data_IF_586205314151
#
_entry.id   IF_586205314151
#
_cell.length_a   1.000
_cell.length_b   1.000
_cell.length_c   1.000
_cell.angle_alpha   90.00
_cell.angle_beta   90.00
_cell.angle_gamma   90.00
#
_symmetry.space_group_name_H-M   'P 1'
#
loop_
_entity.id
_entity.type
_entity.pdbx_description
1 polymer ?
#
# COMPACT_ATOMS: atom_id res chain seq x y z
N UNK A 1 -4.66 -26.94 -4.43
CA UNK A 1 -3.35 -26.73 -3.29
C UNK A 1 -2.83 -25.04 -2.92
N UNK A 2 -3.75 -24.66 -2.45
CA UNK A 2 -4.04 -23.05 -1.97
C UNK A 2 -2.58 -22.71 -1.56
N UNK A 3 -1.40 -21.91 -2.18
CA UNK A 3 -0.16 -21.80 -1.32
C UNK A 3 -0.63 -20.04 -0.81
N UNK A 4 0.17 -19.93 -0.20
CA UNK A 4 -0.13 -19.14 0.59
C UNK A 4 0.30 -17.55 -0.36
N UNK A 5 -0.79 -16.49 -0.44
CA UNK A 5 -0.68 -15.49 -1.24
C UNK A 5 0.76 -14.78 -1.69
N UNK A 6 1.05 -14.45 -2.22
CA UNK A 6 2.47 -14.28 -2.73
C UNK A 6 2.59 -12.68 -3.86
N UNK A 7 3.48 -11.58 -3.23
CA UNK A 7 3.45 -10.31 -3.93
C UNK A 7 4.57 -10.44 -5.54
N UNK A 8 4.28 -10.16 -6.14
CA UNK A 8 5.62 -10.29 -7.64
C UNK A 8 6.62 -9.47 -6.71
N UNK A 9 7.83 -9.72 -7.43
CA UNK A 9 9.15 -9.33 -7.00
C UNK A 9 9.11 -8.00 -7.25
N UNK A 10 8.60 -7.11 -8.33
CA UNK A 10 8.74 -5.65 -8.41
C UNK A 10 7.46 -5.09 -7.48
N UNK A 11 6.33 -5.58 -6.97
CA UNK A 11 6.07 -5.32 -5.64
C UNK A 11 6.65 -5.00 -4.48
N UNK A 12 7.24 -6.10 -3.96
CA UNK A 12 8.13 -6.16 -3.00
C UNK A 12 9.74 -5.60 -2.90
N UNK A 13 9.87 -5.71 -4.08
CA UNK A 13 11.22 -4.82 -4.50
C UNK A 13 10.61 -3.10 -4.41
N UNK A 14 9.68 -2.74 -4.49
CA UNK A 14 9.15 -1.67 -3.96
C UNK A 14 8.73 -1.18 -3.15
N UNK A 15 8.37 -1.94 -2.23
CA UNK A 15 8.74 -1.74 -0.55
C UNK A 15 9.94 -1.77 0.42
N UNK A 16 10.64 -2.80 0.12
CA UNK A 16 11.93 -2.47 0.08
C UNK A 16 12.84 -1.06 -0.09
N UNK A 17 12.96 -0.67 -1.54
CA UNK A 17 13.24 0.51 -1.48
C UNK A 17 12.54 1.63 -1.19
N UNK A 18 10.87 1.30 -0.87
CA UNK A 18 9.87 2.45 0.08
C UNK A 18 10.68 2.50 1.69
N UNK A 19 11.40 1.26 1.87
CA UNK A 19 12.06 1.74 3.12
C UNK A 19 13.30 2.16 3.39
N UNK A 20 14.36 1.62 2.29
CA UNK A 20 15.57 2.32 2.07
C UNK A 20 15.38 3.90 1.74
N UNK A 21 14.28 4.62 0.98
CA UNK A 21 13.93 6.25 0.82
C UNK A 21 13.96 6.93 2.32
N UNK A 22 13.49 5.81 3.14
CA UNK A 22 12.49 6.50 3.98
C UNK A 22 13.57 6.54 5.48
N UNK A 23 14.36 5.72 5.40
CA UNK A 23 14.82 4.79 7.09
C UNK A 23 16.52 4.96 6.53
N UNK A 24 16.65 4.77 5.36
CA UNK A 24 18.10 4.52 4.81
C UNK A 24 18.51 3.20 4.77
N UNK A 25 19.09 2.48 3.75
CA UNK A 25 19.57 1.09 3.60
C UNK A 25 20.06 0.45 5.08
N UNK A 26 21.22 1.16 5.38
CA UNK A 26 21.35 0.85 7.16
C UNK A 26 19.90 0.13 8.36
N UNK A 27 19.12 1.31 7.96
CA UNK A 27 17.35 1.29 8.68
C UNK A 27 17.23 0.10 7.75
N UNK A 28 16.90 -0.84 7.06
CA UNK A 28 15.86 -1.39 6.16
C UNK A 28 16.90 -2.61 6.27
N UNK A 29 17.95 -2.75 6.59
CA UNK A 29 18.75 -4.14 6.75
C UNK A 29 18.44 -4.11 7.99
N UNK A 30 18.96 -3.88 9.34
CA UNK A 30 18.29 -4.22 10.47
C UNK A 30 16.69 -4.69 10.51
N UNK A 31 15.62 -4.07 10.06
CA UNK A 31 14.61 -4.43 9.95
C UNK A 31 14.71 -5.90 9.57
N UNK A 32 15.01 -6.04 8.80
CA UNK A 32 14.93 -7.38 7.21
C UNK A 32 15.57 -8.40 8.70
N UNK A 33 16.92 -8.21 9.42
CA UNK A 33 17.64 -9.11 10.35
C UNK A 33 16.46 -9.63 11.36
N UNK A 34 15.75 -8.14 11.88
CA UNK A 34 14.59 -8.80 12.85
C UNK A 34 13.65 -9.19 12.49
N UNK A 35 12.80 -9.19 11.17
CA UNK A 35 11.49 -9.68 10.99
C UNK A 35 12.31 -11.31 10.03
N UNK A 36 13.23 -11.71 10.43
CA UNK A 36 14.05 -13.16 9.40
C UNK A 36 14.14 -13.28 8.37
N UNK A 37 14.04 -12.01 7.77
CA UNK A 37 14.34 -12.06 6.47
C UNK A 37 15.94 -11.34 5.45
N UNK A 38 17.05 -11.79 6.20
CA UNK A 38 17.85 -11.28 5.97
C UNK A 38 18.36 -11.62 4.81
N UNK A 39 18.19 -12.27 4.21
CA UNK A 39 18.35 -12.71 2.65
C UNK A 39 17.97 -11.90 1.84
N UNK A 40 17.19 -10.66 1.86
CA UNK A 40 16.73 -9.32 1.17
C UNK A 40 18.09 -8.03 0.86
N UNK A 41 19.07 -8.25 2.51
CA UNK A 41 19.85 -7.36 2.31
C UNK A 41 20.79 -7.13 1.31
N UNK A 42 20.37 -6.19 0.87
CA UNK A 42 22.00 -6.32 -0.51
C UNK A 42 21.67 -6.93 -1.58
N UNK A 43 19.88 -7.20 -1.40
CA UNK A 43 19.64 -8.88 -2.73
C UNK A 43 18.22 -8.72 -2.92
N UNK A 44 17.91 -7.11 -2.69
CA UNK A 44 16.46 -7.28 -3.50
C UNK A 44 15.90 -7.92 -4.97
N UNK A 45 14.40 -8.79 -4.23
CA UNK A 45 13.83 -9.10 -5.79
C UNK A 45 13.99 -8.15 -7.36
N UNK A 46 14.27 -8.98 -7.94
CA UNK A 46 14.19 -8.74 -9.53
C UNK A 46 12.89 -7.49 -10.06
N UNK A 47 12.94 -6.80 -10.19
CA UNK A 47 11.79 -5.61 -10.93
C UNK A 47 11.12 -6.75 -12.10
N UNK A 48 9.92 -7.54 -11.46
CA UNK A 48 9.47 -8.26 -12.16
C UNK A 48 7.90 -8.70 -12.48
N UNK A 49 7.43 -9.11 -12.68
CA UNK A 49 5.32 -9.18 -12.36
C UNK A 49 5.51 -10.89 -11.91
N UNK A 50 6.74 -11.75 -11.60
CA UNK A 50 6.82 -13.11 -11.51
C UNK A 50 6.77 -13.10 -10.13
N UNK A 51 5.92 -14.03 -9.47
CA UNK A 51 5.52 -14.51 -7.91
C UNK A 51 6.56 -15.39 -7.62
N UNK A 52 8.05 -15.38 -7.21
CA UNK A 52 8.47 -16.43 -7.09
C UNK A 52 8.85 -16.29 -5.58
N UNK A 53 7.96 -16.41 -4.65
CA UNK A 53 8.05 -16.41 -3.21
C UNK A 53 8.15 -15.50 -2.23
N UNK A 54 7.42 -14.32 -2.72
CA UNK A 54 7.76 -12.85 -2.10
C UNK A 54 6.33 -13.22 -1.49
N UNK A 55 6.48 -13.76 -0.04
CA UNK A 55 4.87 -13.86 0.80
C UNK A 55 4.43 -12.66 1.55
N UNK A 56 3.34 -12.35 1.65
CA UNK A 56 2.58 -11.07 1.85
C UNK A 56 2.99 -11.14 3.33
N UNK A 57 3.69 -12.21 3.94
CA UNK A 57 3.57 -11.99 5.70
C UNK A 57 5.42 -11.19 5.75
N UNK A 58 6.56 -11.00 4.49
CA UNK A 58 7.60 -10.56 4.99
C UNK A 58 7.06 -9.20 4.91
N UNK A 59 6.22 -8.40 4.05
CA UNK A 59 5.62 -7.30 4.31
C UNK A 59 4.75 -6.90 6.24
N UNK A 60 4.54 -7.80 6.34
CA UNK A 60 3.70 -7.17 7.94
C UNK A 60 4.77 -6.88 8.92
N UNK A 61 5.90 -8.50 8.95
CA UNK A 61 6.52 -8.47 9.79
C UNK A 61 7.84 -7.59 9.79
N UNK A 62 8.10 -6.45 8.56
CA UNK A 62 8.46 -5.63 8.63
C UNK A 62 8.21 -4.17 9.45
N UNK A 63 6.97 -3.87 9.10
CA UNK A 63 6.03 -3.05 9.27
C UNK A 63 5.66 -3.78 11.10
N UNK A 64 5.61 -4.94 11.39
CA UNK A 64 5.70 -4.99 12.86
C UNK A 64 6.73 -4.87 13.35
N UNK A 65 8.34 -5.55 12.98
CA UNK A 65 9.08 -4.15 13.79
C UNK A 65 9.47 -2.83 13.58
N UNK A 66 8.76 -2.43 12.64
CA UNK A 66 8.79 -0.56 12.83
C UNK A 66 7.82 -0.36 13.89
N UNK A 67 7.05 -0.87 13.96
CA UNK A 67 6.39 -0.84 15.34
C UNK A 67 6.45 -0.98 16.80
N UNK A 68 7.34 -2.17 16.54
CA UNK A 68 7.71 -2.36 17.99
C UNK A 68 8.78 -1.57 18.83
N UNK A 69 9.80 -0.72 17.76
CA UNK A 69 10.74 -0.32 17.71
C UNK A 69 10.53 1.24 17.79
N UNK A 70 9.10 2.03 17.11
CA UNK A 70 9.20 3.27 17.12
C UNK A 70 7.62 3.46 18.10
N UNK A 71 6.83 2.37 18.27
CA UNK A 71 5.28 2.78 18.72
C UNK A 71 4.66 2.70 17.18
N UNK A 72 3.23 3.33 17.69
CA UNK A 72 2.04 3.06 16.50
C UNK A 72 2.22 4.37 16.00
N UNK A 73 2.61 5.47 16.87
CA UNK A 73 2.54 6.78 16.44
C UNK A 73 3.45 7.01 15.52
N UNK A 74 4.89 6.51 16.33
CA UNK A 74 6.35 6.68 15.23
C UNK A 74 6.30 5.56 14.34
N UNK A 75 5.71 5.03 13.52
CA UNK A 75 5.69 3.72 12.98
C UNK A 75 4.33 4.31 11.32
N UNK A 76 3.35 4.73 11.98
CA UNK A 76 2.02 5.75 11.43
C UNK A 76 3.45 6.21 10.41
N UNK A 77 4.07 7.48 10.69
CA UNK A 77 4.78 8.56 9.54
C UNK A 77 5.50 8.03 8.91
N UNK A 78 6.13 6.93 8.98
CA UNK A 78 7.37 5.95 8.13
C UNK A 78 6.25 5.37 7.67
N UNK A 79 5.70 4.49 8.00
CA UNK A 79 4.70 3.19 7.24
C UNK A 79 4.35 3.71 6.10
N UNK A 80 3.11 5.26 5.92
CA UNK A 80 3.02 6.16 5.58
C UNK A 80 3.79 6.37 4.26
N UNK A 81 5.33 6.92 4.82
CA UNK A 81 6.12 7.11 3.68
C UNK A 81 6.06 6.12 2.73
N UNK A 82 6.33 5.27 3.50
CA UNK A 82 6.88 3.75 2.80
C UNK A 82 5.66 3.73 1.63
N UNK A 83 4.82 3.58 1.89
CA UNK A 83 3.62 3.46 0.88
C UNK A 83 3.22 4.69 -0.05
N UNK A 84 3.49 5.50 0.15
CA UNK A 84 3.51 6.46 -1.07
C UNK A 84 4.86 6.70 -1.78
N UNK A 85 5.92 5.77 -1.18
CA UNK A 85 6.85 5.58 -2.19
C UNK A 85 6.67 4.60 -3.25
N UNK A 86 5.81 3.30 -2.94
CA UNK A 86 5.52 2.07 -3.32
C UNK A 86 4.63 2.74 -4.61
N UNK A 87 3.55 4.01 -4.27
CA UNK A 87 2.34 4.25 -4.99
C UNK A 87 3.68 5.05 -6.25
N UNK A 88 4.12 6.19 -6.02
CA UNK A 88 5.14 6.87 -6.66
C UNK A 88 6.04 6.40 -7.97
N UNK A 89 6.91 4.92 -7.54
CA UNK A 89 6.95 3.91 -8.25
C UNK A 89 6.69 3.31 -8.83
N UNK A 90 5.31 3.05 -8.75
CA UNK A 90 4.20 2.36 -9.72
C UNK A 90 3.90 3.37 -10.68
N UNK A 91 3.26 4.51 -10.21
CA UNK A 91 3.05 5.68 -11.08
C UNK A 91 4.22 6.13 -12.26
N UNK A 92 5.18 6.40 -11.50
CA UNK A 92 6.61 6.40 -12.52
C UNK A 92 6.91 5.67 -13.53
N UNK A 93 6.74 4.06 -13.39
CA UNK A 93 6.82 2.48 -14.19
C UNK A 93 5.72 3.55 -15.86
N UNK A 94 4.88 3.67 -15.38
CA UNK A 94 3.36 3.79 -15.79
C UNK A 94 3.11 5.60 -16.72
N UNK A 95 4.36 6.24 -16.35
CA UNK A 95 4.21 8.02 -16.18
C UNK A 95 3.81 8.38 -17.59
N UNK A 96 4.10 7.55 -18.92
CA UNK A 96 2.83 7.53 -20.50
C UNK A 96 2.14 7.72 -20.40
N UNK A 97 1.36 6.10 -19.53
CA UNK A 97 -0.06 6.11 -19.75
C UNK A 97 -0.69 7.30 -18.86
N UNK A 98 -0.12 7.19 -17.66
CA UNK A 98 -0.89 8.34 -16.54
C UNK A 98 -0.56 9.65 -17.51
N UNK A 99 0.32 10.26 -18.37
CA UNK A 99 -0.07 11.66 -18.40
C UNK A 99 -0.98 11.56 -19.50
N UNK A 100 -1.13 10.49 -20.78
CA UNK A 100 -2.61 10.61 -21.20
C UNK A 100 -3.53 11.14 -20.86
N UNK A 101 -4.21 9.87 -19.76
CA UNK A 101 -4.84 9.66 -18.44
C UNK A 101 -4.88 11.20 -18.06
N UNK A 102 -4.43 12.07 -17.37
CA UNK A 102 -4.19 12.78 -16.72
C UNK A 102 -5.03 13.79 -17.54
N UNK A 103 -4.74 14.21 -19.47
CA UNK A 103 -5.21 15.19 -20.08
C UNK A 103 -6.90 14.56 -20.00
N UNK A 104 -7.51 13.63 -20.26
CA UNK A 104 -8.98 13.11 -20.55
C UNK A 104 -9.45 13.03 -18.72
N UNK A 105 -8.40 12.79 -17.90
CA UNK A 105 -9.32 13.17 -16.72
C UNK A 105 -9.81 14.43 -16.13
N UNK A 106 -9.00 15.52 -16.40
CA UNK A 106 -9.02 16.98 -15.72
C UNK A 106 -10.75 17.53 -16.23
N UNK A 107 -11.51 16.75 -17.66
CA UNK A 107 -12.68 16.77 -17.73
C UNK A 107 -13.78 16.30 -17.30
N UNK A 108 -13.20 15.30 -16.56
CA UNK A 108 -14.32 14.11 -15.39
C UNK A 108 -14.63 15.16 -14.44
N UNK A 109 -15.96 15.10 -13.64
CA UNK A 109 -16.16 15.35 -12.44
C UNK A 109 -15.60 15.28 -11.33
N UNK A 110 -15.10 15.24 -10.18
CA UNK A 110 -14.27 15.00 -9.37
C UNK A 110 -14.80 13.51 -8.42
N UNK A 111 -15.78 13.41 -8.23
CA UNK A 111 -16.08 11.71 -8.09
C UNK A 111 -15.74 10.90 -9.19
N UNK A 112 -15.93 11.00 -10.34
CA UNK A 112 -16.44 10.19 -11.28
C UNK A 112 -14.22 9.56 -11.75
N UNK A 113 -13.58 10.83 -11.62
CA UNK A 113 -12.06 10.74 -11.45
C UNK A 113 -11.86 10.21 -10.20
N UNK A 114 -12.36 10.08 -8.86
CA UNK A 114 -11.66 9.07 -8.11
C UNK A 114 -12.45 8.03 -8.38
N UNK A 115 -13.37 7.68 -8.45
CA UNK A 115 -13.89 5.88 -8.83
C UNK A 115 -13.02 5.54 -9.23
N UNK A 116 -13.09 6.06 -10.58
CA UNK A 116 -11.77 5.44 -11.91
C UNK A 116 -10.68 5.36 -11.62
N UNK A 117 -9.97 6.23 -10.65
CA UNK A 117 -8.30 5.54 -10.21
C UNK A 117 -8.44 4.67 -9.11
N UNK A 118 -9.21 4.60 -8.22
CA UNK A 118 -9.74 3.66 -7.21
C UNK A 118 -9.86 2.28 -7.62
N UNK A 119 -10.48 2.37 -8.59
CA UNK A 119 -10.73 1.15 -9.42
C UNK A 119 -9.41 0.44 -9.96
N UNK A 120 -9.10 1.11 -10.35
CA UNK A 120 -7.69 1.58 -11.35
C UNK A 120 -6.68 1.01 -10.34
N UNK A 121 -6.31 1.53 -9.13
CA UNK A 121 -5.09 1.06 -8.50
C UNK A 121 -5.20 -0.11 -7.79
N UNK A 122 -6.84 -0.36 -7.11
CA UNK A 122 -7.06 -2.01 -7.02
C UNK A 122 -7.03 -3.19 -7.81
N UNK A 123 -7.36 -2.41 -8.97
CA UNK A 123 -7.14 -4.28 -9.88
C UNK A 123 -4.92 -3.93 -9.95
N UNK A 124 -4.77 -2.85 -10.24
CA UNK A 124 -3.03 -3.01 -10.20
C UNK A 124 -2.49 -3.64 -8.81
N UNK A 125 -3.38 -3.01 -7.99
CA UNK A 125 -2.78 -3.91 -6.51
C UNK A 125 -3.27 -5.45 -6.32
N UNK A 126 -4.36 -5.76 -6.90
CA UNK A 126 -4.47 -7.47 -6.92
C UNK A 126 -3.80 -8.02 -7.98
N UNK A 127 -3.20 -7.68 -8.59
CA UNK A 127 -2.35 -7.93 -9.96
C UNK A 127 -0.64 -8.37 -9.21
N UNK A 128 -0.62 -7.43 -8.27
CA UNK A 128 0.74 -6.88 -7.40
C UNK A 128 1.01 -8.43 -6.38
N UNK A 129 -0.05 -8.60 -5.42
CA UNK A 129 -0.18 -9.01 -4.05
C UNK A 129 -0.94 -10.40 -4.07
N UNK A 130 -1.71 -10.82 -5.05
CA UNK A 130 -3.04 -11.73 -5.21
C UNK A 130 -3.74 -11.81 -4.58
N UNK A 131 -4.07 -10.24 -4.08
CA UNK A 131 -5.43 -10.57 -2.87
C UNK A 131 -6.80 -10.08 -3.67
N UNK A 132 -7.79 -9.83 -3.29
CA UNK A 132 -8.85 -9.16 -3.54
C UNK A 132 -8.83 -7.80 -3.01
N UNK A 133 -8.70 -6.68 -3.97
CA UNK A 133 -8.76 -5.04 -3.26
C UNK A 133 -10.25 -4.63 -4.14
N UNK A 134 -11.66 -4.43 -3.46
CA UNK A 134 -12.48 -3.57 -4.10
C UNK A 134 -12.31 -1.90 -3.48
N UNK A 135 -12.68 -1.25 -4.77
CA UNK A 135 -13.39 -0.01 -4.29
C UNK A 135 -14.80 -0.10 -4.26
N UNK A 136 -15.58 0.67 -3.59
CA UNK A 136 -16.76 0.98 -3.29
C UNK A 136 -17.23 2.41 -3.21
N UNK A 137 -18.65 2.81 -3.91
CA UNK A 137 -18.77 4.18 -3.41
C UNK A 137 -19.99 3.91 -2.70
N UNK A 138 -20.31 4.56 -1.94
CA UNK A 138 -21.67 4.81 -0.82
C UNK A 138 -21.89 6.56 -1.06
N UNK A 139 -22.40 6.93 -1.79
CA UNK A 139 -23.30 8.01 -2.00
C UNK A 139 -21.85 9.46 -1.77
N UNK A 140 -21.49 9.91 -1.30
CA UNK A 140 -20.29 10.89 -1.18
C UNK A 140 -19.12 10.33 -0.78
N UNK A 141 -18.88 9.06 -0.34
CA UNK A 141 -17.83 8.66 0.45
C UNK A 141 -17.62 7.34 -0.48
N UNK A 142 -16.01 7.16 -0.55
CA UNK A 142 -15.77 6.13 -1.00
C UNK A 142 -14.93 5.05 -0.46
N UNK A 143 -14.93 3.74 -0.68
CA UNK A 143 -14.04 2.49 0.42
C UNK A 143 -13.41 2.05 -0.15
N UNK A 144 -11.67 1.45 0.32
CA UNK A 144 -10.86 0.47 -0.02
C UNK A 144 -11.46 -0.43 0.53
N UNK A 145 -11.42 -1.83 0.39
CA UNK A 145 -11.35 -3.16 1.26
C UNK A 145 -10.63 -3.84 0.83
N UNK A 146 -9.86 -4.69 1.28
CA UNK A 146 -8.48 -6.06 1.46
C UNK A 146 -8.72 -6.81 2.20
N UNK A 147 -9.19 -8.27 1.97
CA UNK A 147 -9.46 -9.15 2.59
C UNK A 147 -8.08 -9.84 3.60
N UNK A 148 -7.03 -10.10 2.53
CA UNK A 148 -5.77 -10.79 3.02
C UNK A 148 -4.85 -8.96 2.96
N UNK A 149 -4.78 -8.74 4.10
CA UNK A 149 -3.93 -7.53 3.93
C UNK A 149 -2.38 -7.85 3.67
N UNK A 150 -1.42 -7.56 2.87
CA UNK A 150 -0.24 -7.65 3.45
C UNK A 150 0.35 -7.46 4.61
N UNK A 151 -0.21 -6.04 5.11
CA UNK A 151 0.63 -5.24 5.92
C UNK A 151 -0.02 -5.79 7.89
N UNK A 152 -1.17 -6.80 7.96
CA UNK A 152 -1.11 -7.16 9.10
C UNK A 152 -1.54 -8.62 8.80
N UNK A 153 -1.46 -9.13 7.94
CA UNK A 153 -1.11 -10.83 8.42
C UNK A 153 -0.42 -11.22 9.09
N UNK A 154 -0.73 -12.45 9.98
CA UNK A 154 -0.20 -12.81 11.11
C UNK A 154 0.22 -11.95 12.08
N UNK A 155 -0.59 -10.42 11.78
CA UNK A 155 -0.56 -9.78 13.04
C UNK A 155 -1.85 -9.76 13.60
N UNK A 156 -1.82 -9.83 15.17
CA UNK A 156 -2.86 -9.04 16.32
C UNK A 156 -2.55 -7.87 17.20
N UNK A 157 -3.41 -6.81 17.03
CA UNK A 157 -3.31 -5.68 17.51
C UNK A 157 -4.40 -5.23 17.87
N UNK A 158 -4.28 -4.33 18.92
CA UNK A 158 -5.55 -3.14 19.50
C UNK A 158 -5.76 -1.90 18.69
N UNK A 159 -4.61 -1.73 18.06
CA UNK A 159 -4.89 -0.49 17.41
C UNK A 159 -4.63 -0.93 15.43
N UNK A 160 -5.05 -0.07 14.59
CA UNK A 160 -5.33 -0.13 13.41
C UNK A 160 -3.59 0.00 12.78
N UNK A 161 -3.26 -1.12 12.17
CA UNK A 161 -1.41 -1.27 11.82
C UNK A 161 -1.39 -0.95 10.33
N UNK A 162 -2.28 -0.48 9.16
CA UNK A 162 -2.47 -1.14 8.23
C UNK A 162 -1.82 0.25 7.61
N UNK A 163 -1.11 1.06 7.63
CA UNK A 163 -0.39 2.47 7.53
C UNK A 163 -0.13 2.86 6.22
N UNK A 164 0.76 1.89 5.22
CA UNK A 164 1.42 1.82 4.05
C UNK A 164 0.15 2.10 3.27
N UNK A 165 -1.18 1.21 3.26
CA UNK A 165 -2.04 1.51 2.51
C UNK A 165 -2.74 2.94 2.48
N UNK A 166 -2.97 3.80 3.56
CA UNK A 166 -3.22 4.75 3.67
C UNK A 166 -2.28 5.64 2.82
N UNK A 167 -0.80 5.45 3.23
CA UNK A 167 -0.34 6.47 2.13
C UNK A 167 0.34 5.68 0.68
N UNK A 168 0.01 5.14 0.25
CA UNK A 168 -0.41 4.11 -1.06
C UNK A 168 -1.74 4.90 -1.94
N UNK A 169 -2.92 4.93 -1.11
CA UNK A 169 -4.19 5.51 -1.70
C UNK A 169 -3.62 7.29 -1.62
N UNK A 170 -3.52 7.61 -0.53
CA UNK A 170 -3.19 9.28 -0.36
C UNK A 170 -2.36 9.73 -1.86
N UNK A 171 -1.02 8.74 -1.91
CA UNK A 171 -0.43 9.18 -3.30
C UNK A 171 -1.03 9.06 -4.11
N UNK A 172 -1.86 7.60 -4.72
CA UNK A 172 -2.42 7.81 -5.69
C UNK A 172 -3.70 9.06 -6.23
N UNK A 173 -4.10 9.33 -5.07
CA UNK A 173 -5.67 10.12 -5.64
C UNK A 173 -5.02 11.37 -5.30
N UNK A 174 -3.62 11.72 -4.55
CA UNK A 174 -2.72 13.20 -4.91
C UNK A 174 -2.79 13.52 -6.35
N UNK A 175 -1.90 12.45 -6.78
CA UNK A 175 -1.96 12.59 -8.39
C UNK A 175 -2.49 13.19 -9.24
N UNK A 176 -4.09 12.21 -9.20
CA UNK A 176 -5.42 12.66 -9.92
C UNK A 176 -6.12 13.91 -9.51
N UNK A 177 -6.11 14.04 -8.30
CA UNK A 177 -7.42 14.71 -7.58
C UNK A 177 -6.79 16.33 -6.71
N UNK A 178 -5.09 16.12 -7.29
CA UNK A 178 -4.58 17.45 -6.03
C UNK A 178 -4.65 17.17 -4.88
N UNK A 179 -5.08 16.52 -4.28
CA UNK A 179 -4.81 15.80 -2.54
C UNK A 179 -6.08 16.50 -1.47
N UNK A 180 -7.01 17.15 -1.93
CA UNK A 180 -8.28 17.38 -0.98
C UNK A 180 -8.84 16.50 -0.45
N UNK A 181 -8.62 14.64 -0.66
CA UNK A 181 -9.12 13.96 0.46
C UNK A 181 -8.42 13.36 1.46
N UNK A 182 -9.14 13.12 2.79
CA UNK A 182 -9.29 12.40 4.21
C UNK A 182 -9.04 10.94 3.60
N UNK A 183 -8.34 9.91 4.64
CA UNK A 183 -8.29 8.80 4.41
C UNK A 183 -8.09 8.17 5.76
N UNK A 184 -8.68 7.28 6.40
CA UNK A 184 -9.08 7.01 7.78
C UNK A 184 -9.29 5.23 7.57
N UNK A 185 -8.64 4.61 8.19
CA UNK A 185 -9.01 3.50 8.44
C UNK A 185 -10.16 2.63 9.37
N UNK A 186 -11.07 2.26 9.09
CA UNK A 186 -12.26 2.37 9.75
C UNK A 186 -12.35 0.90 10.28
N UNK A 187 -11.56 -0.58 9.32
CA UNK A 187 -11.60 -1.54 9.94
C UNK A 187 -10.61 -2.38 9.28
N UNK A 188 -9.68 -3.21 10.21
CA UNK A 188 -8.70 -3.41 10.38
C UNK A 188 -8.40 -4.93 10.82
N UNK A 189 -7.66 -5.76 9.99
CA UNK A 189 -8.22 -7.02 10.23
C UNK A 189 -7.11 -7.40 11.24
N UNK A 190 -5.87 -7.09 11.87
CA UNK A 190 -5.32 -6.48 13.01
C UNK A 190 -5.87 -6.83 14.05
N UNK A 191 -7.33 -6.10 14.02
CA UNK A 191 -8.55 -5.76 15.11
C UNK A 191 -9.22 -7.23 15.00
N UNK A 192 -9.20 -7.82 14.13
CA UNK A 192 -10.35 -8.47 14.18
C UNK A 192 -11.61 -8.71 12.85
N UNK A 193 -11.25 -7.34 12.58
CA UNK A 193 -11.95 -7.60 11.27
C UNK A 193 -11.61 -8.80 10.21
N UNK A 194 -13.02 -8.80 9.40
CA UNK A 194 -12.72 -9.53 8.15
C UNK A 194 -12.18 -9.11 6.71
N UNK A 195 -11.70 -8.09 7.29
CA UNK A 195 -11.31 -6.73 6.04
C UNK A 195 -10.63 -5.61 6.49
N UNK A 196 -9.60 -5.30 6.59
CA UNK A 196 -9.25 -3.91 6.41
C UNK A 196 -10.13 -2.70 4.88
N UNK A 197 -10.60 -1.92 5.95
CA UNK A 197 -11.30 -0.89 5.23
C UNK A 197 -11.24 0.52 5.35
N UNK A 198 -11.02 1.18 3.93
CA UNK A 198 -10.37 2.55 4.03
C UNK A 198 -11.32 3.33 3.65
N UNK A 199 -12.07 4.46 4.70
CA UNK A 199 -12.81 5.02 4.35
C UNK A 199 -12.20 7.11 3.72
N UNK A 200 -12.82 6.91 2.51
CA UNK A 200 -12.20 8.37 1.65
C UNK A 200 -13.31 9.43 1.29
N UNK A 201 -12.93 10.07 2.41
CA UNK A 201 -13.79 11.81 1.93
C UNK A 201 -13.52 12.72 1.30
N UNK A 202 -13.92 13.26 0.53
CA UNK A 202 -13.69 14.32 -0.53
C UNK A 202 -13.82 15.27 0.25
N UNK A 203 -13.02 16.13 0.44
CA UNK A 203 -13.16 17.71 1.04
C UNK A 203 -13.61 18.85 -0.28
N UNK A 204 -14.87 19.38 -0.29
CA UNK A 204 -14.73 20.46 -1.02
C UNK A 204 -14.09 21.35 -1.11
N UNK A 205 -13.85 21.84 -1.97
CA UNK A 205 -12.90 23.64 -2.43
C UNK A 205 -13.33 24.37 -1.63
#
# INVERSE_FOLDING_TARGET
>A
MSGEPQATGKAYRAFLLGLDDVIGAHGTAMLLRRGGIAQYIGNYPPNTEERNGYLLRYFSRVTQELFDIYGARGARAIVQRVGRAQASRGLEESAALVSVARAAMKLMPLQQRVTMVLERAGRALQDQIDVVVRATRDHDLFYVEIQHCPYCVDWKNDTPVCFAMIGFLHRVLQRATGGSETIEEVECCAKGAAACRYRITLNPE
#
